data_IF_998721387132
#
_entry.id   IF_998721387132
#
_cell.length_a   1.000
_cell.length_b   1.000
_cell.length_c   1.000
_cell.angle_alpha   90.00
_cell.angle_beta   90.00
_cell.angle_gamma   90.00
#
_symmetry.space_group_name_H-M   'P 1'
#
loop_
_entity.id
_entity.type
_entity.pdbx_description
1 polymer ?
#
# COMPACT_ATOMS: atom_id res chain seq x y z
N UNK A 1 16.20 17.72 2.43
CA UNK A 1 15.77 16.77 3.46
C UNK A 1 15.34 15.66 3.02
N UNK A 2 16.01 14.50 3.21
CA UNK A 2 15.19 13.41 2.35
C UNK A 2 14.12 12.79 3.01
N UNK A 3 12.89 13.28 1.98
CA UNK A 3 11.68 12.34 2.06
C UNK A 3 12.20 11.07 1.56
N UNK A 4 12.66 9.92 2.49
CA UNK A 4 12.09 9.24 2.15
C UNK A 4 10.63 8.15 2.27
N UNK A 5 10.11 8.38 0.62
CA UNK A 5 8.93 8.44 -0.22
C UNK A 5 8.90 7.43 -0.31
N UNK A 6 8.89 6.41 1.36
CA UNK A 6 8.17 5.31 1.01
C UNK A 6 6.65 5.26 1.58
N UNK A 7 6.21 5.40 0.27
CA UNK A 7 4.33 5.42 0.49
C UNK A 7 4.07 4.39 0.87
N UNK A 8 2.77 4.75 1.54
CA UNK A 8 2.93 3.43 3.05
C UNK A 8 1.11 3.39 2.05
N UNK A 9 0.97 2.17 1.70
CA UNK A 9 0.17 1.64 0.81
C UNK A 9 -0.40 0.60 2.00
N UNK A 10 -1.96 0.17 1.41
CA UNK A 10 -2.23 -1.39 2.03
C UNK A 10 -2.49 -2.28 1.22
N UNK A 11 -1.76 -3.98 1.70
CA UNK A 11 -2.02 -4.66 1.04
C UNK A 11 -3.12 -5.70 1.30
N UNK A 12 -3.70 -6.37 0.22
CA UNK A 12 -5.10 -6.98 0.37
C UNK A 12 -4.57 -8.73 0.33
N UNK A 13 -4.54 -9.46 0.94
CA UNK A 13 -4.09 -11.28 0.60
C UNK A 13 -5.48 -11.63 -0.51
N UNK A 14 -4.88 -12.10 -1.43
CA UNK A 14 -6.19 -12.81 -2.36
C UNK A 14 -6.79 -14.13 -1.91
N UNK A 15 -6.14 -14.37 -0.91
CA UNK A 15 -7.06 -15.63 -0.40
C UNK A 15 -7.83 -15.37 1.01
N UNK A 16 -7.42 -14.84 1.56
CA UNK A 16 -8.04 -14.26 2.60
C UNK A 16 -8.99 -13.13 2.73
N UNK A 17 -8.61 -12.22 1.36
CA UNK A 17 -8.94 -10.88 1.94
C UNK A 17 -8.59 -10.02 2.89
N UNK A 18 -7.48 -10.20 3.77
CA UNK A 18 -7.41 -9.69 4.89
C UNK A 18 -6.40 -8.73 4.50
N UNK A 19 -6.47 -7.32 4.97
CA UNK A 19 -5.63 -6.20 4.71
C UNK A 19 -4.57 -5.73 5.44
N UNK A 20 -3.39 -5.47 4.88
CA UNK A 20 -1.76 -4.93 5.92
C UNK A 20 -1.53 -4.19 5.35
N UNK A 21 -0.78 -3.79 6.60
CA UNK A 21 -0.35 -1.74 6.03
C UNK A 21 1.37 -2.77 4.98
N UNK A 22 1.44 -1.88 4.21
CA UNK A 22 2.45 -2.38 3.52
C UNK A 22 3.55 -0.81 3.04
N UNK A 23 4.46 -1.01 2.69
CA UNK A 23 5.96 -0.35 2.19
C UNK A 23 5.98 -0.20 0.55
N UNK A 24 5.85 0.93 0.00
CA UNK A 24 6.03 0.41 -1.52
C UNK A 24 8.22 0.98 -1.27
N UNK A 25 8.35 0.09 -1.41
CA UNK A 25 10.46 0.64 -1.62
C UNK A 25 10.93 0.78 -3.08
N UNK A 26 9.83 1.09 -4.11
CA UNK A 26 10.57 1.45 -5.48
C UNK A 26 9.32 0.62 -6.28
N UNK A 27 8.88 1.36 -7.56
CA UNK A 27 8.98 1.08 -8.32
C UNK A 27 7.53 -0.21 -8.84
N UNK A 28 6.59 -0.78 -7.91
CA UNK A 28 5.67 -1.40 -7.84
C UNK A 28 6.28 -2.68 -6.94
N UNK A 29 7.65 -2.45 -5.57
CA UNK A 29 8.07 -3.17 -4.62
C UNK A 29 7.32 -3.00 -3.24
N UNK A 30 6.43 -3.96 -3.35
CA UNK A 30 5.76 -3.37 -1.79
C UNK A 30 6.31 -4.53 -0.63
N UNK A 31 6.35 -3.97 0.36
CA UNK A 31 6.73 -5.04 1.87
C UNK A 31 5.65 -4.75 2.50
N UNK A 32 4.93 -5.77 3.30
CA UNK A 32 3.85 -5.89 4.37
C UNK A 32 5.04 -5.62 5.69
N UNK A 33 4.74 -3.89 6.55
CA UNK A 33 4.95 -4.09 7.94
C UNK A 33 4.39 -4.80 8.54
N UNK A 34 5.40 -5.48 9.62
CA UNK A 34 4.99 -6.03 10.77
C UNK A 34 4.77 -7.65 10.31
N UNK A 35 4.58 -8.31 9.28
CA UNK A 35 4.31 -9.48 8.91
C UNK A 35 5.05 -9.90 7.87
N UNK A 36 6.64 -10.63 8.24
CA UNK A 36 7.24 -11.13 7.10
C UNK A 36 7.21 -12.61 6.65
N UNK A 37 6.37 -13.27 7.51
CA UNK A 37 5.70 -14.67 7.79
C UNK A 37 4.84 -14.53 6.76
N UNK A 38 3.73 -13.89 6.39
CA UNK A 38 2.00 -14.01 5.63
C UNK A 38 1.10 -13.55 5.97
N UNK A 39 -0.21 -14.09 5.69
CA UNK A 39 -1.57 -13.50 5.83
C UNK A 39 -1.74 -14.54 7.14
N UNK A 40 -2.45 -14.62 8.05
CA UNK A 40 -2.71 -14.99 8.97
C UNK A 40 -3.67 -16.22 8.71
N UNK A 41 -3.92 -16.51 7.06
CA UNK A 41 -4.23 -17.76 6.44
C UNK A 41 -3.71 -18.79 6.13
N UNK A 42 -1.97 -18.60 5.99
CA UNK A 42 -0.98 -18.83 5.49
C UNK A 42 -0.28 -18.91 3.82
N UNK A 43 -1.20 -17.56 3.34
CA UNK A 43 -1.06 -17.17 1.86
C UNK A 43 0.39 -16.07 2.01
N UNK A 44 0.91 -16.17 0.84
CA UNK A 44 1.88 -15.24 0.66
C UNK A 44 1.51 -14.51 -0.38
N UNK A 45 0.23 -14.79 -1.09
CA UNK A 45 0.24 -13.78 -1.99
C UNK A 45 -0.77 -12.75 -1.58
N UNK A 46 -0.53 -11.50 -1.80
CA UNK A 46 -0.52 -10.16 -1.37
C UNK A 46 -0.91 -9.09 -2.66
N UNK A 47 -1.85 -7.91 -2.84
CA UNK A 47 -2.06 -6.79 -4.06
C UNK A 47 -2.09 -6.54 -3.15
N UNK A 48 -1.27 -4.76 -4.06
CA UNK A 48 -1.69 -3.43 -2.94
C UNK A 48 -3.33 -3.35 -3.48
N UNK A 49 -3.36 -2.25 -2.62
CA UNK A 49 -5.03 -1.93 -2.58
C UNK A 49 -4.74 -0.47 -2.53
N UNK A 50 -4.74 0.52 -4.08
CA UNK A 50 -3.65 1.53 -3.75
C UNK A 50 -4.80 2.29 -3.39
N UNK A 51 -4.67 3.42 -2.55
CA UNK A 51 -6.04 4.77 -2.30
C UNK A 51 -5.72 6.10 -3.15
N UNK A 52 -4.74 5.76 -4.63
CA UNK A 52 -4.49 6.97 -5.23
C UNK A 52 -5.69 7.10 -6.20
N UNK A 53 -6.49 6.53 -6.15
CA UNK A 53 -7.94 6.93 -7.23
C UNK A 53 -8.63 8.23 -5.90
N UNK A 54 -8.29 9.48 -6.52
CA UNK A 54 -8.55 10.46 -5.81
C UNK A 54 -8.02 11.75 -4.95
N UNK A 55 -7.26 12.21 -5.34
CA UNK A 55 -7.28 14.12 -5.41
C UNK A 55 -5.93 14.10 -6.03
N UNK A 56 -5.37 14.18 -6.98
CA UNK A 56 -4.78 14.76 -7.99
C UNK A 56 -5.40 16.02 -8.85
N UNK A 57 -6.92 16.42 -8.56
CA UNK A 57 -7.85 17.05 -9.29
C UNK A 57 -8.34 18.46 -8.86
N UNK A 58 -8.31 18.54 -7.21
CA UNK A 58 -8.73 19.44 -6.65
C UNK A 58 -7.68 21.28 -6.35
N UNK A 59 -7.38 21.46 -7.68
CA UNK A 59 -7.10 23.14 -8.09
C UNK A 59 -8.10 24.15 -6.56
N UNK A 60 -7.96 24.49 -5.65
CA UNK A 60 -8.63 25.45 -5.63
C UNK A 60 -8.09 27.03 -6.18
N UNK A 61 -9.03 26.87 -7.41
CA UNK A 61 -9.60 28.24 -7.76
C UNK A 61 -10.20 29.01 -7.51
N UNK A 62 -9.90 29.40 -5.99
CA UNK A 62 -10.82 30.49 -5.76
C UNK A 62 -10.01 32.24 -5.68
N UNK A 63 -10.97 32.52 -6.75
CA UNK A 63 -11.06 34.33 -6.77
C UNK A 63 -9.44 35.26 -7.17
#
# INVERSE_FOLDING_TARGET
MGDDEHQRTIAMCEQCGALYAALEIGDGDFRPIGRRDGCQCGSMAFTPVDDDDEVSGLSPDDD
#
